data_IF_282001656586
#
_entry.id   IF_282001656586
#
_cell.length_a   1.000
_cell.length_b   1.000
_cell.length_c   1.000
_cell.angle_alpha   90.00
_cell.angle_beta   90.00
_cell.angle_gamma   90.00
#
_symmetry.space_group_name_H-M   'P 1'
#
loop_
_entity.id
_entity.type
_entity.pdbx_description
1 polymer ?
#
# COMPACT_ATOMS: atom_id res chain seq x y z
N UNK A 1 53.83 6.70 13.20
CA UNK A 1 52.54 5.97 13.67
C UNK A 1 51.54 5.97 12.77
N UNK A 2 51.49 4.56 11.93
CA UNK A 2 50.38 4.67 11.08
C UNK A 2 48.67 4.56 11.36
N UNK A 3 48.17 5.71 11.15
CA UNK A 3 46.72 6.10 11.09
C UNK A 3 46.19 5.17 10.31
N UNK A 4 45.44 4.08 11.22
CA UNK A 4 44.60 3.24 10.83
C UNK A 4 43.01 3.79 10.26
N UNK A 5 43.09 3.78 8.88
CA UNK A 5 41.79 5.06 8.21
C UNK A 5 40.64 3.74 8.49
N UNK A 6 39.49 4.43 9.20
CA UNK A 6 38.57 3.85 9.93
C UNK A 6 37.54 3.33 8.81
N UNK A 7 37.48 2.30 8.86
CA UNK A 7 36.21 1.97 7.69
C UNK A 7 35.39 2.17 7.27
N UNK A 8 35.65 2.52 5.97
CA UNK A 8 34.27 3.43 5.24
C UNK A 8 32.68 3.08 5.87
N UNK A 9 31.98 3.60 6.39
CA UNK A 9 30.46 3.13 6.53
C UNK A 9 29.94 3.28 5.19
N UNK A 10 29.51 1.74 5.13
CA UNK A 10 29.04 1.67 4.02
C UNK A 10 27.82 1.61 3.85
N UNK A 11 26.98 2.84 3.64
CA UNK A 11 25.44 3.13 4.16
C UNK A 11 24.54 2.23 3.48
N UNK A 12 23.98 1.49 3.92
CA UNK A 12 22.85 0.52 3.46
C UNK A 12 22.25 1.20 2.35
N UNK A 13 21.56 1.28 0.90
CA UNK A 13 21.00 1.58 0.26
C UNK A 13 19.02 2.22 1.02
N UNK A 14 19.51 3.23 0.67
CA UNK A 14 17.88 3.49 1.54
C UNK A 14 16.79 2.53 0.50
N UNK A 15 15.83 2.63 0.93
CA UNK A 15 14.48 1.56 0.53
C UNK A 15 13.10 2.24 0.40
N UNK A 16 12.23 2.11 -0.63
CA UNK A 16 10.83 2.54 -0.04
C UNK A 16 10.54 1.13 0.03
N UNK A 17 9.71 1.04 0.92
CA UNK A 17 8.02 0.34 1.19
C UNK A 17 6.95 0.64 0.64
N UNK A 18 6.37 0.14 -0.19
CA UNK A 18 5.35 0.35 -0.29
C UNK A 18 4.27 -1.01 -0.59
N UNK A 19 2.79 -0.65 -0.92
CA UNK A 19 1.92 -1.82 -1.21
C UNK A 19 1.28 -1.17 -2.73
N UNK A 20 2.14 -0.45 -3.43
CA UNK A 20 1.90 -0.15 -4.72
C UNK A 20 0.52 0.11 -4.96
N UNK A 21 -0.60 0.29 -4.14
CA UNK A 21 -1.67 0.81 -4.11
C UNK A 21 -1.92 2.13 -5.19
N UNK A 22 -2.76 2.53 -5.62
CA UNK A 22 -3.05 3.72 -6.39
C UNK A 22 -3.14 5.06 -6.01
N UNK A 23 -2.66 5.82 -6.29
CA UNK A 23 -2.01 7.09 -5.71
C UNK A 23 -1.60 7.42 -4.97
N UNK A 24 -1.07 7.98 -3.28
CA UNK A 24 0.22 8.13 -2.84
C UNK A 24 1.03 6.94 -3.04
N UNK A 25 1.19 5.83 -3.06
CA UNK A 25 1.83 4.60 -2.91
C UNK A 25 2.47 5.08 -4.65
N UNK A 26 2.11 5.45 -5.35
CA UNK A 26 2.83 5.72 -7.19
C UNK A 26 3.36 6.97 -6.83
N UNK A 27 3.23 7.74 -6.02
CA UNK A 27 3.94 9.36 -5.96
C UNK A 27 4.92 8.82 -4.98
N UNK A 28 4.68 8.11 -4.46
CA UNK A 28 5.98 7.64 -3.63
C UNK A 28 7.03 6.94 -3.72
N UNK A 29 6.94 6.15 -4.88
CA UNK A 29 7.55 5.29 -5.88
C UNK A 29 8.20 6.15 -7.13
N UNK A 30 7.62 7.12 -7.60
CA UNK A 30 8.18 7.90 -8.27
C UNK A 30 8.93 9.06 -7.91
N UNK A 31 9.48 9.27 -6.63
CA UNK A 31 9.98 9.86 -5.47
C UNK A 31 11.17 9.45 -5.11
N UNK A 32 10.88 8.21 -4.91
CA UNK A 32 12.17 7.35 -4.39
C UNK A 32 12.95 7.26 -5.86
N UNK A 33 12.24 6.65 -7.37
CA UNK A 33 12.93 6.22 -8.36
C UNK A 33 13.61 7.62 -8.72
N UNK A 34 13.03 8.74 -8.57
CA UNK A 34 14.42 9.77 -9.17
C UNK A 34 15.47 10.09 -7.96
N UNK A 35 15.10 9.57 -6.81
CA UNK A 35 15.95 10.17 -5.76
C UNK A 35 17.27 8.53 -5.77
N UNK A 36 17.43 7.26 -6.74
CA UNK A 36 17.80 6.67 -6.78
C UNK A 36 17.59 5.17 -5.40
N UNK A 37 16.29 4.97 -4.72
CA UNK A 37 16.54 4.67 -3.68
C UNK A 37 15.63 3.18 -4.41
N UNK A 38 16.27 1.78 -3.80
CA UNK A 38 15.06 1.09 -3.85
C UNK A 38 13.63 0.89 -3.70
N UNK A 39 13.04 0.49 -4.59
CA UNK A 39 11.75 0.17 -4.29
C UNK A 39 11.05 -0.84 -4.18
N UNK A 40 10.54 -1.61 -3.12
CA UNK A 40 10.12 -2.83 -1.88
C UNK A 40 8.98 -3.14 -2.01
N UNK A 41 8.48 -4.28 -2.43
CA UNK A 41 6.77 -3.97 -2.36
C UNK A 41 6.62 -5.60 -2.00
N UNK A 42 5.81 -5.81 -0.40
CA UNK A 42 4.96 -6.44 0.30
C UNK A 42 3.68 -6.44 -0.06
N UNK A 43 3.44 -7.13 -1.12
CA UNK A 43 2.45 -7.12 -1.96
C UNK A 43 1.04 -7.75 -0.94
N UNK A 44 -0.11 -7.21 -0.61
CA UNK A 44 -1.07 -8.28 -0.07
C UNK A 44 -1.59 -9.25 -0.87
N UNK A 45 -1.48 -9.55 -2.11
CA UNK A 45 -2.19 -10.47 -2.67
C UNK A 45 -1.12 -10.92 -4.23
N UNK A 46 -1.01 -11.60 -4.89
CA UNK A 46 -0.64 -12.33 -6.17
C UNK A 46 -1.05 -10.57 -7.31
N UNK A 47 0.27 -10.63 -7.88
CA UNK A 47 0.47 -9.25 -8.78
C UNK A 47 -1.08 -9.31 -9.86
N UNK A 48 -1.65 -10.34 -10.69
CA UNK A 48 -2.79 -9.66 -10.80
C UNK A 48 -3.83 -9.50 -10.56
N UNK A 49 -4.07 -10.35 -9.51
CA UNK A 49 -5.27 -9.80 -8.39
C UNK A 49 -5.22 -8.29 -7.52
N UNK A 50 -3.78 -7.66 -7.17
CA UNK A 50 -3.20 -6.90 -6.52
C UNK A 50 -3.81 -5.75 -7.55
N UNK A 51 -3.48 -5.73 -9.10
CA UNK A 51 -3.83 -5.24 -10.09
C UNK A 51 -4.94 -4.79 -10.46
N UNK A 52 -6.11 -6.11 -10.44
CA UNK A 52 -7.34 -5.75 -10.47
C UNK A 52 -8.15 -5.06 -9.17
N UNK A 53 -7.52 -5.34 -8.53
CA UNK A 53 -8.29 -5.07 -6.90
C UNK A 53 -8.09 -3.03 -6.61
N UNK A 54 -6.69 -2.99 -7.15
CA UNK A 54 -6.30 -1.35 -6.94
C UNK A 54 -6.82 -0.71 -7.84
N UNK A 55 -6.79 -0.97 -8.94
CA UNK A 55 -7.27 -0.50 -10.62
C UNK A 55 -8.56 -0.31 -10.15
N UNK A 56 -9.72 -0.54 -8.85
CA UNK A 56 -10.84 -0.07 -8.75
C UNK A 56 -12.04 0.08 -9.91
N UNK A 57 -12.30 -1.61 -10.80
CA UNK A 57 -13.03 -1.41 -11.87
C UNK A 57 -14.51 -1.71 -11.49
N UNK A 58 -15.46 -0.23 -11.75
CA UNK A 58 -16.32 -0.78 -11.38
C UNK A 58 -17.42 -1.36 -12.38
N UNK A 59 -16.72 -2.30 -13.61
CA UNK A 59 -17.57 -3.30 -14.02
C UNK A 59 -17.38 -4.56 -14.03
N UNK A 60 -18.02 -5.73 -13.49
CA UNK A 60 -17.65 -6.97 -14.07
C UNK A 60 -16.50 -7.22 -14.77
N UNK A 61 -16.91 -6.97 -16.10
CA UNK A 61 -15.96 -7.20 -17.21
C UNK A 61 -14.56 -6.75 -17.46
N UNK A 62 -14.68 -5.31 -16.68
CA UNK A 62 -13.42 -4.92 -16.76
C UNK A 62 -12.47 -5.66 -14.99
N UNK A 63 -13.04 -5.78 -14.29
CA UNK A 63 -12.55 -6.91 -13.15
C UNK A 63 -12.08 -7.85 -13.49
N UNK A 64 -13.05 -8.50 -14.68
CA UNK A 64 -12.43 -9.87 -15.20
C UNK A 64 -11.20 -9.79 -15.89
N UNK A 65 -11.53 -9.00 -16.93
CA UNK A 65 -10.03 -8.73 -17.77
C UNK A 65 -8.53 -8.22 -17.45
N UNK A 66 -8.95 -7.44 -15.78
CA UNK A 66 -7.57 -7.26 -15.07
C UNK A 66 -7.44 -8.73 -14.27
N UNK A 67 -8.43 -8.93 -13.92
CA UNK A 67 -7.88 -10.96 -12.90
C UNK A 67 -7.08 -11.74 -14.40
N UNK A 68 -7.58 -11.21 -15.73
CA UNK A 68 -6.82 -12.49 -16.32
C UNK A 68 -5.68 -11.70 -16.83
N UNK A 69 -5.19 -10.85 -16.04
CA UNK A 69 -3.84 -9.93 -16.85
C UNK A 69 -4.04 -9.13 -17.99
N UNK A 70 -5.43 -8.74 -18.58
CA UNK A 70 -5.71 -8.14 -20.06
C UNK A 70 -6.15 -6.62 -19.57
N UNK A 71 -6.74 -5.93 -20.77
CA UNK A 71 -7.08 -4.83 -19.99
C UNK A 71 -8.37 -4.48 -19.98
N UNK A 72 -8.43 -2.81 -19.31
CA UNK A 72 -9.74 -2.39 -18.92
C UNK A 72 -10.35 -2.12 -20.05
N UNK A 73 -12.08 -1.86 -20.27
CA UNK A 73 -12.45 -1.09 -21.17
C UNK A 73 -12.50 0.31 -21.01
N UNK A 74 -12.89 0.87 -19.12
CA UNK A 74 -12.78 2.45 -18.85
C UNK A 74 -11.42 2.48 -18.79
N UNK A 75 -11.37 4.08 -19.60
CA UNK A 75 -9.82 4.40 -19.69
C UNK A 75 -9.17 4.82 -18.21
N UNK A 76 -9.94 4.81 -17.45
CA UNK A 76 -9.37 5.41 -15.76
C UNK A 76 -9.28 4.69 -15.07
N UNK A 77 -9.73 3.48 -15.22
CA UNK A 77 -9.31 2.01 -14.47
C UNK A 77 -7.96 1.45 -15.47
N UNK A 78 -7.90 1.65 -16.43
CA UNK A 78 -6.78 0.73 -17.75
C UNK A 78 -5.58 1.72 -17.48
N UNK A 79 -5.47 2.67 -16.79
CA UNK A 79 -4.39 4.06 -16.37
C UNK A 79 -4.03 3.71 -15.28
N UNK A 80 -5.18 3.36 -14.10
CA UNK A 80 -4.53 3.05 -12.51
C UNK A 80 -4.11 1.65 -12.45
N UNK A 81 -4.43 0.53 -13.61
CA UNK A 81 -4.04 -0.49 -13.82
C UNK A 81 -2.59 -0.62 -14.28
N UNK A 82 -2.31 0.14 -15.32
CA UNK A 82 -0.84 0.37 -15.87
C UNK A 82 -0.10 1.04 -14.90
N UNK A 83 -0.48 1.98 -13.92
CA UNK A 83 0.24 2.50 -12.94
C UNK A 83 1.09 1.73 -12.05
N UNK A 84 -0.33 0.95 -11.60
CA UNK A 84 0.26 -0.36 -10.75
C UNK A 84 1.31 -1.52 -11.33
N UNK A 85 1.19 -2.03 -12.90
CA UNK A 85 2.07 -2.69 -13.25
C UNK A 85 3.24 -2.19 -13.84
N UNK A 86 3.29 -0.31 -13.85
CA UNK A 86 4.32 -0.35 -14.27
C UNK A 86 5.84 0.34 -12.81
N UNK A 87 5.11 0.38 -11.66
CA UNK A 87 5.66 -0.29 -10.54
C UNK A 87 6.01 -1.24 -9.76
N UNK A 88 5.07 -2.50 -10.12
CA UNK A 88 5.56 -3.62 -9.81
C UNK A 88 6.26 -4.45 -10.44
N UNK A 89 6.87 -3.82 -11.90
CA UNK A 89 7.88 -4.20 -12.83
C UNK A 89 9.22 -3.46 -12.62
N UNK A 90 9.07 -2.69 -11.79
CA UNK A 90 10.26 -1.76 -10.99
C UNK A 90 10.83 -1.84 -9.64
N UNK A 91 9.63 -2.87 -8.67
CA UNK A 91 9.90 -2.59 -7.73
C UNK A 91 10.35 -4.38 -7.30
N UNK A 92 11.30 -4.70 -5.96
CA UNK A 92 10.92 -5.71 -5.77
C UNK A 92 10.17 -6.31 -4.86
N UNK A 93 9.50 -7.65 -5.61
CA UNK A 93 8.37 -7.65 -4.64
C UNK A 93 8.37 -9.09 -4.35
N UNK A 94 7.04 -9.23 -3.16
CA UNK A 94 7.23 -10.09 -2.38
C UNK A 94 5.58 -10.32 -2.02
N UNK A 95 5.04 -11.81 -2.41
CA UNK A 95 3.61 -11.46 -2.77
C UNK A 95 3.06 -12.43 -1.67
N UNK A 96 1.80 -12.08 -0.71
CA UNK A 96 0.95 -12.91 0.34
C UNK A 96 -0.40 -13.42 -0.72
N UNK A 97 0.31 -13.96 -1.49
CA UNK A 97 -1.02 -14.75 -2.50
C UNK A 97 -1.82 -16.42 -1.96
N UNK A 98 -1.48 -16.30 -0.72
CA UNK A 98 -1.93 -17.64 0.04
C UNK A 98 -3.61 -17.61 -0.17
N UNK A 99 -4.35 -16.25 -0.04
CA UNK A 99 -6.05 -16.53 0.17
C UNK A 99 -6.32 -15.81 -1.57
N UNK A 100 -5.66 -15.85 -2.08
CA UNK A 100 -5.69 -15.27 -4.07
C UNK A 100 -7.20 -15.75 -4.18
N UNK A 101 -7.23 -17.18 -4.46
CA UNK A 101 -8.10 -17.83 -5.00
C UNK A 101 -9.31 -17.50 -4.24
N UNK A 102 -9.62 -17.41 -3.12
CA UNK A 102 -10.83 -16.74 -2.00
C UNK A 102 -11.03 -15.52 -2.41
N UNK A 103 -10.33 -14.81 -2.78
CA UNK A 103 -10.12 -13.29 -2.73
C UNK A 103 -10.53 -12.77 -3.78
N UNK A 104 -10.63 -13.61 -4.94
CA UNK A 104 -10.90 -13.77 -6.38
C UNK A 104 -12.41 -13.70 -6.54
N UNK A 105 -12.91 -14.63 -5.81
CA UNK A 105 -14.15 -15.21 -5.89
C UNK A 105 -15.08 -14.39 -5.34
N UNK A 106 -15.18 -13.54 -4.55
CA UNK A 106 -15.37 -12.83 -3.19
C UNK A 106 -15.25 -10.92 -4.26
N UNK A 107 -14.00 -10.75 -4.86
CA UNK A 107 -13.63 -9.96 -5.73
C UNK A 107 -14.99 -9.95 -7.20
N UNK A 108 -14.70 -11.07 -7.60
CA UNK A 108 -15.67 -11.66 -8.73
C UNK A 108 -17.40 -11.23 -8.34
N UNK A 109 -17.72 -11.92 -7.20
CA UNK A 109 -19.26 -12.02 -6.34
C UNK A 109 -19.57 -10.51 -6.16
N UNK A 110 -18.86 -9.43 -5.75
CA UNK A 110 -18.53 -8.11 -5.36
C UNK A 110 -18.66 -7.19 -6.42
N UNK A 111 -18.44 -7.27 -7.68
CA UNK A 111 -18.14 -7.06 -8.89
C UNK A 111 -19.91 -7.10 -9.94
N UNK A 112 -20.22 -8.45 -9.29
CA UNK A 112 -21.16 -9.28 -10.25
C UNK A 112 -22.66 -8.25 -9.70
N UNK A 113 -22.54 -7.84 -8.62
CA UNK A 113 -24.02 -7.73 -7.54
C UNK A 113 -23.62 -6.42 -6.61
N UNK A 114 -23.33 -5.90 -7.15
CA UNK A 114 -22.65 -4.41 -6.47
C UNK A 114 -23.31 -3.71 -5.34
N UNK A 115 -25.03 -4.37 -5.80
CA UNK A 115 -25.75 -3.45 -4.50
C UNK A 115 -25.90 -4.56 -3.35
N UNK A 116 -25.00 -5.66 -3.33
CA UNK A 116 -25.24 -6.55 -2.20
C UNK A 116 -24.04 -5.95 -1.19
N UNK A 117 -24.87 -5.72 0.23
CA UNK A 117 -23.75 -5.13 1.31
C UNK A 117 -23.13 -6.27 1.57
N UNK A 118 -23.71 -7.35 1.94
CA UNK A 118 -23.38 -8.53 2.40
C UNK A 118 -22.21 -9.26 1.72
N UNK A 119 -21.96 -9.16 0.64
CA UNK A 119 -20.88 -9.70 -0.62
C UNK A 119 -19.68 -8.74 -0.47
N UNK A 120 -19.85 -7.24 -0.50
CA UNK A 120 -18.81 -6.08 -0.28
C UNK A 120 -17.67 -5.98 1.17
N UNK A 121 -18.90 -6.49 1.94
CA UNK A 121 -18.58 -6.89 3.44
C UNK A 121 -17.69 -7.78 3.72
N UNK A 122 -18.13 -9.09 3.26
CA UNK A 122 -16.99 -10.14 3.05
C UNK A 122 -15.58 -9.75 2.25
N UNK A 123 -15.69 -9.59 0.85
CA UNK A 123 -14.73 -8.98 0.15
C UNK A 123 -13.36 -8.06 0.64
N UNK A 124 -14.43 -6.96 1.66
CA UNK A 124 -13.33 -6.03 2.50
C UNK A 124 -13.21 -6.65 3.13
N UNK A 125 -13.14 -7.49 3.66
CA UNK A 125 -12.78 -8.07 5.29
C UNK A 125 -11.46 -8.48 5.06
N UNK A 126 -12.39 -9.75 3.86
CA UNK A 126 -10.73 -10.50 3.43
C UNK A 126 -9.26 -9.84 2.85
N UNK A 127 -9.95 -8.66 1.95
CA UNK A 127 -8.93 -7.94 0.86
C UNK A 127 -8.03 -7.16 2.33
N UNK A 128 -9.01 -6.47 3.43
CA UNK A 128 -8.53 -5.61 4.73
C UNK A 128 -8.06 -6.82 5.33
N UNK A 129 -7.58 -7.62 5.81
CA UNK A 129 -6.85 -8.50 6.42
C UNK A 129 -6.00 -9.18 5.88
N UNK A 130 -5.71 -9.16 4.55
CA UNK A 130 -4.39 -9.49 4.01
C UNK A 130 -3.60 -8.39 3.43
N UNK A 131 -3.96 -6.87 3.47
CA UNK A 131 -3.51 -5.72 3.19
C UNK A 131 -3.34 -5.26 4.37
N UNK A 132 -3.69 -5.75 6.16
CA UNK A 132 -3.30 -5.90 7.06
C UNK A 132 -2.12 -6.44 7.32
N UNK A 133 -1.65 -7.37 6.98
CA UNK A 133 -0.66 -8.55 7.55
C UNK A 133 0.55 -8.16 6.32
N UNK A 134 0.07 -7.13 4.93
CA UNK A 134 1.06 -6.62 4.24
C UNK A 134 1.56 -5.56 4.57
N UNK A 135 0.87 -4.88 5.05
CA UNK A 135 0.77 -3.62 6.13
C UNK A 135 2.32 -3.76 7.31
N UNK A 136 1.94 -4.52 7.98
CA UNK A 136 2.26 -4.95 9.62
C UNK A 136 4.21 -5.36 9.04
N UNK A 137 4.13 -6.40 7.73
CA UNK A 137 5.48 -6.59 7.04
C UNK A 137 6.19 -5.50 6.69
N UNK A 138 5.43 -4.43 5.61
CA UNK A 138 6.36 -3.20 5.74
C UNK A 138 6.81 -2.27 7.05
N UNK A 139 6.16 -1.97 7.77
CA UNK A 139 6.33 -1.37 9.11
C UNK A 139 7.33 -1.96 9.70
N UNK A 140 7.19 -3.09 9.97
CA UNK A 140 8.44 -3.72 10.78
C UNK A 140 9.81 -4.19 10.04
N UNK A 141 9.44 -3.53 8.80
CA UNK A 141 10.86 -3.34 8.43
C UNK A 141 11.46 -2.17 7.86
N UNK A 142 10.26 -0.69 8.37
CA UNK A 142 10.65 0.25 8.35
C UNK A 142 11.10 1.16 9.53
N UNK A 143 11.97 1.91 9.12
CA UNK A 143 13.12 2.87 10.08
C UNK A 143 11.83 3.95 10.71
N UNK A 144 10.93 4.21 9.50
CA UNK A 144 9.97 5.87 9.52
C UNK A 144 9.05 5.31 8.51
N UNK A 145 7.28 5.80 9.11
CA UNK A 145 6.47 5.37 8.23
C UNK A 145 6.16 7.08 8.20
N UNK A 146 5.68 6.84 6.26
CA UNK A 146 5.24 8.08 5.73
C UNK A 146 3.64 8.15 5.93
N UNK A 147 3.16 8.63 6.59
CA UNK A 147 1.58 8.65 6.38
C UNK A 147 1.12 9.29 5.86
N UNK A 148 0.25 9.62 4.42
CA UNK A 148 -0.77 10.60 3.77
C UNK A 148 -1.98 10.20 4.60
N UNK A 149 -2.64 11.11 5.47
CA UNK A 149 -4.25 10.83 5.93
C UNK A 149 -4.81 11.63 6.00
N UNK A 150 -5.86 12.36 5.90
CA UNK A 150 -7.14 13.13 6.16
C UNK A 150 -7.82 12.99 7.38
N UNK A 151 -7.01 12.05 7.94
CA UNK A 151 -7.88 12.03 10.00
C UNK A 151 -9.30 11.18 9.51
N UNK A 152 -9.74 10.72 8.68
CA UNK A 152 -10.73 9.82 8.29
C UNK A 152 -10.97 8.69 9.57
N UNK A 153 -11.52 7.45 9.27
CA UNK A 153 -11.74 6.54 9.70
C UNK A 153 -10.53 6.07 10.15
N UNK A 154 -10.53 5.36 11.45
CA UNK A 154 -9.08 4.56 12.18
C UNK A 154 -9.72 3.17 12.01
N UNK A 155 -11.02 2.48 11.89
CA UNK A 155 -11.76 1.33 12.07
C UNK A 155 -11.45 0.23 10.50
N UNK A 156 -11.09 1.16 9.95
CA UNK A 156 -10.52 0.20 8.22
C UNK A 156 -9.52 -0.29 8.41
N UNK A 157 -9.77 -1.87 8.70
CA UNK A 157 -8.76 -2.90 8.30
C UNK A 157 -7.69 -3.07 7.28
N UNK A 158 -6.66 -2.65 7.00
CA UNK A 158 -5.58 -2.61 6.53
C UNK A 158 -5.60 -1.38 5.47
N UNK A 159 -6.90 -0.01 5.63
CA UNK A 159 -6.78 1.02 5.67
C UNK A 159 -5.41 1.89 6.00
N UNK A 160 -4.72 3.07 5.75
CA UNK A 160 -4.10 4.34 6.32
C UNK A 160 -3.95 4.14 7.80
N UNK A 161 -4.77 4.58 8.25
CA UNK A 161 -5.29 5.13 9.79
C UNK A 161 -4.67 3.46 10.90
N UNK A 162 -5.28 2.28 10.56
CA UNK A 162 -4.90 1.32 10.92
C UNK A 162 -3.31 1.10 11.22
N UNK A 163 -2.74 1.69 9.73
CA UNK A 163 -0.72 0.85 9.72
C UNK A 163 -0.50 2.42 10.38
N UNK A 164 -0.95 3.37 10.32
CA UNK A 164 -0.41 4.39 11.55
C UNK A 164 -0.34 3.93 12.77
N UNK A 165 -1.63 3.45 13.38
CA UNK A 165 -1.34 3.24 14.24
C UNK A 165 -0.74 1.84 14.77
N UNK A 166 -0.31 0.80 14.07
CA UNK A 166 0.51 -0.04 14.11
C UNK A 166 1.89 0.18 13.93
N UNK A 167 2.25 1.37 13.38
CA UNK A 167 3.59 1.44 13.34
C UNK A 167 4.07 2.10 14.93
N UNK A 168 3.10 2.91 15.35
CA UNK A 168 2.99 3.64 16.50
C UNK A 168 3.13 2.59 17.67
N UNK A 169 2.42 1.90 17.51
CA UNK A 169 1.96 0.66 19.19
C UNK A 169 3.69 -0.31 18.84
N UNK A 170 4.19 -0.30 17.60
CA UNK A 170 5.65 -0.97 17.88
C UNK A 170 6.71 -0.17 17.73
N UNK A 171 6.50 0.89 17.70
CA UNK A 171 7.54 2.01 18.00
C UNK A 171 8.55 2.63 17.21
N UNK A 172 7.82 2.31 15.75
CA UNK A 172 8.20 2.41 13.99
C UNK A 172 7.88 4.59 14.32
N UNK A 173 8.77 5.42 14.12
CA UNK A 173 7.91 6.53 14.17
C UNK A 173 7.09 7.11 12.83
N UNK A 174 6.08 7.87 12.66
CA UNK A 174 5.31 7.77 11.63
C UNK A 174 5.66 9.91 11.24
N UNK A 175 6.13 10.33 10.41
CA UNK A 175 5.88 11.61 9.39
C UNK A 175 4.04 11.48 8.89
N UNK A 176 3.18 12.15 9.48
CA UNK A 176 2.17 12.06 9.08
C UNK A 176 1.70 13.50 8.40
N UNK A 177 0.96 13.50 7.18
CA UNK A 177 1.36 14.57 6.35
C UNK A 177 -0.93 14.52 5.59
N UNK A 178 -1.20 15.70 5.57
CA UNK A 178 -2.87 16.10 5.78
C UNK A 178 -2.63 16.27 3.96
N UNK A 179 -3.30 15.98 3.57
CA UNK A 179 -3.33 15.98 2.01
C UNK A 179 -3.79 17.13 1.42
N UNK A 180 -5.22 17.68 2.11
CA UNK A 180 -5.60 19.08 2.28
C UNK A 180 -4.51 19.99 2.44
N UNK A 181 -3.91 19.67 3.14
CA UNK A 181 -3.03 21.33 3.48
C UNK A 181 -1.14 19.99 3.76
N UNK A 182 -0.40 19.99 2.96
CA UNK A 182 0.78 19.21 3.37
C UNK A 182 1.92 19.91 3.81
N UNK A 183 1.90 21.42 3.69
CA UNK A 183 2.42 22.31 5.43
C UNK A 183 2.38 21.74 6.21
N UNK A 184 1.19 20.69 6.86
CA UNK A 184 0.77 20.44 8.08
C UNK A 184 0.93 19.12 7.90
N UNK A 185 2.17 19.38 8.64
CA UNK A 185 3.35 17.56 9.16
C UNK A 185 3.83 17.48 10.46
N UNK A 186 3.80 15.93 10.97
CA UNK A 186 4.53 16.16 12.19
C UNK A 186 4.82 14.63 12.34
N UNK A 187 6.04 14.73 13.14
CA UNK A 187 6.64 13.44 13.00
C UNK A 187 6.03 13.12 14.68
N UNK A 188 5.62 12.11 15.25
CA UNK A 188 4.52 10.98 15.79
C UNK A 188 5.17 9.90 16.16
N UNK A 189 5.79 9.66 17.67
CA UNK A 189 6.28 8.44 18.13
C UNK A 189 5.34 7.82 19.14
N UNK A 190 3.93 8.12 19.31
CA UNK A 190 3.42 7.29 20.23
C UNK A 190 2.23 7.29 19.66
N UNK A 191 1.30 6.82 20.00
CA UNK A 191 -0.81 6.40 20.30
C UNK A 191 -1.20 7.88 20.76
N UNK A 192 -0.57 8.29 21.70
CA UNK A 192 -1.56 9.35 21.96
C UNK A 192 -1.17 10.82 21.51
N UNK A 193 0.20 11.01 20.64
CA UNK A 193 0.60 11.94 19.57
C UNK A 193 -0.18 11.63 18.57
N UNK A 194 -0.76 10.84 17.97
CA UNK A 194 -1.65 10.79 17.20
C UNK A 194 -3.49 11.34 17.66
N UNK A 195 -3.66 11.08 18.96
CA UNK A 195 -4.62 11.76 19.65
C UNK A 195 -5.05 12.95 19.34
N UNK A 196 -3.53 13.76 19.70
CA UNK A 196 -3.69 15.10 19.60
C UNK A 196 -3.48 15.71 17.97
N UNK A 197 -3.38 14.58 16.72
CA UNK A 197 -3.42 15.05 15.78
C UNK A 197 -4.68 15.61 15.10
N UNK A 198 -5.42 16.74 14.73
CA UNK A 198 -6.58 17.39 14.16
C UNK A 198 -6.11 19.00 13.45
#
# INVERSE_FOLDING_TARGET
AERTAAPALTLQPTRLHTLLAHGVDQLAASAACELGWEIVAPLPFGRALNVAINAQPQSHADGMALLAGGEASDPGVQARANGIRHWSDRARLFQLADRDAEIAVLFEATLASPEDAVRARRFHAAAGSQAALAGKIMVEQSDLLIGVWDNGSRDGVGGTGHTIVRALEIGTPVLLLEPARPEHRSILSSTESLAGWQ
#
